data_IF_563481494157
#
_entry.id   IF_563481494157
#
_cell.length_a   1.000
_cell.length_b   1.000
_cell.length_c   1.000
_cell.angle_alpha   90.00
_cell.angle_beta   90.00
_cell.angle_gamma   90.00
#
_symmetry.space_group_name_H-M   'P 1'
#
loop_
_entity.id
_entity.type
_entity.pdbx_description
1 polymer ?
#
# COMPACT_ATOMS: atom_id res chain seq x y z
N UNK A 1 9.26 -31.48 -34.54
CA UNK A 1 9.24 -29.57 -34.22
C UNK A 1 8.02 -29.64 -33.14
N UNK A 2 7.74 -28.87 -32.20
CA UNK A 2 7.30 -28.51 -31.85
C UNK A 2 7.00 -26.79 -31.91
N UNK A 3 5.60 -25.99 -32.72
CA UNK A 3 5.61 -24.37 -32.29
C UNK A 3 5.69 -24.17 -30.94
N UNK A 4 6.44 -23.03 -30.30
CA UNK A 4 5.65 -22.54 -29.25
C UNK A 4 5.06 -21.47 -29.44
N UNK A 5 3.17 -22.11 -29.65
CA UNK A 5 2.60 -20.54 -29.13
C UNK A 5 2.61 -19.19 -28.30
N UNK A 6 3.04 -18.26 -28.82
CA UNK A 6 3.44 -16.67 -28.03
C UNK A 6 2.31 -16.29 -27.39
N UNK A 7 1.97 -16.49 -26.38
CA UNK A 7 1.19 -15.85 -25.01
C UNK A 7 1.39 -14.70 -25.56
N UNK A 8 0.58 -13.85 -25.93
CA UNK A 8 0.57 -12.53 -26.07
C UNK A 8 0.21 -11.77 -24.30
N UNK A 9 1.11 -10.75 -24.69
CA UNK A 9 1.60 -9.85 -23.27
C UNK A 9 0.16 -8.91 -22.81
N UNK A 10 -0.42 -9.81 -21.79
CA UNK A 10 -1.77 -8.95 -21.63
C UNK A 10 -1.56 -7.34 -21.49
N UNK A 11 -0.15 -6.42 -21.29
CA UNK A 11 -0.11 -5.44 -21.07
C UNK A 11 -0.53 -4.88 -22.28
N UNK A 12 0.79 -5.75 -23.28
CA UNK A 12 0.44 -5.06 -24.23
C UNK A 12 -0.78 -4.93 -25.68
N UNK A 13 -1.83 -5.69 -24.88
CA UNK A 13 -3.15 -6.07 -25.23
C UNK A 13 -4.03 -4.93 -24.64
N UNK A 14 -3.79 -4.80 -23.34
CA UNK A 14 -4.65 -3.44 -22.55
C UNK A 14 -3.69 -2.43 -23.29
N UNK A 15 -2.88 -1.84 -23.65
CA UNK A 15 -2.59 -0.61 -24.21
C UNK A 15 -2.46 -0.60 -25.75
N UNK A 16 -2.85 -1.56 -26.88
CA UNK A 16 -3.38 -1.64 -27.99
C UNK A 16 -4.95 -0.94 -28.03
N UNK A 17 -5.63 -2.00 -26.95
CA UNK A 17 -6.94 -1.27 -26.49
C UNK A 17 -7.28 -0.02 -26.52
N UNK A 18 -6.73 0.86 -25.34
CA UNK A 18 -6.57 2.06 -24.70
C UNK A 18 -5.80 2.98 -26.31
N UNK A 19 -5.19 2.42 -27.16
CA UNK A 19 -4.80 3.23 -28.37
C UNK A 19 -5.97 3.33 -29.05
N UNK A 20 -6.49 2.78 -29.35
CA UNK A 20 -7.82 2.25 -30.37
C UNK A 20 -8.89 3.21 -29.96
N UNK A 21 -9.09 2.90 -28.30
CA UNK A 21 -10.33 3.50 -28.00
C UNK A 21 -10.11 4.96 -28.02
N UNK A 22 -8.98 5.53 -27.52
CA UNK A 22 -8.82 7.05 -27.83
C UNK A 22 -8.39 7.54 -28.92
N UNK A 23 -7.97 6.61 -30.28
CA UNK A 23 -7.74 6.86 -31.66
C UNK A 23 -9.34 7.55 -32.44
N UNK A 24 -9.83 6.79 -32.02
CA UNK A 24 -11.73 6.74 -32.28
C UNK A 24 -11.79 8.43 -32.32
N UNK A 25 -12.04 8.80 -31.13
CA UNK A 25 -12.17 10.00 -30.24
C UNK A 25 -11.02 11.07 -30.97
N UNK A 26 -9.98 10.82 -31.82
CA UNK A 26 -9.21 11.97 -32.15
C UNK A 26 -9.43 12.40 -33.54
N UNK A 27 -9.67 11.46 -34.29
CA UNK A 27 -9.25 11.03 -35.93
C UNK A 27 -11.14 11.17 -36.48
N UNK A 28 -12.29 11.11 -35.78
CA UNK A 28 -13.83 11.20 -35.98
C UNK A 28 -14.25 12.82 -35.61
N UNK A 29 -13.20 13.97 -35.46
CA UNK A 29 -13.70 15.61 -35.63
C UNK A 29 -14.65 15.54 -36.88
N UNK A 30 -15.87 16.22 -36.49
CA UNK A 30 -16.80 16.27 -37.57
C UNK A 30 -16.39 17.53 -38.17
N UNK A 31 -15.94 17.48 -39.34
CA UNK A 31 -15.37 18.95 -39.78
C UNK A 31 -16.18 19.95 -39.75
N UNK A 32 -16.14 20.90 -40.00
CA UNK A 32 -16.98 22.12 -39.51
C UNK A 32 -18.07 22.82 -41.55
N UNK A 33 -17.43 22.03 -42.12
CA UNK A 33 -18.00 21.66 -44.10
C UNK A 33 -19.46 21.46 -43.78
N UNK A 34 -20.23 21.96 -42.76
CA UNK A 34 -21.44 21.02 -42.35
C UNK A 34 -22.39 21.26 -43.66
N UNK A 35 -21.98 21.13 -45.16
CA UNK A 35 -23.08 21.47 -46.10
C UNK A 35 -22.74 19.83 -47.23
N UNK A 36 -22.25 18.83 -46.25
CA UNK A 36 -21.47 17.62 -47.65
C UNK A 36 -22.20 16.78 -46.81
N UNK A 37 -23.13 17.01 -45.43
CA UNK A 37 -22.96 15.74 -44.76
C UNK A 37 -24.75 15.85 -44.14
N UNK A 38 -25.80 14.05 -43.67
CA UNK A 38 -26.87 15.15 -43.35
C UNK A 38 -27.01 14.83 -41.73
N UNK A 39 -27.94 15.74 -40.79
CA UNK A 39 -28.16 15.82 -39.46
C UNK A 39 -28.35 14.60 -38.97
N UNK A 40 -28.76 13.41 -39.56
CA UNK A 40 -28.98 12.59 -39.23
C UNK A 40 -27.31 11.50 -38.99
N UNK A 41 -26.35 11.88 -39.49
CA UNK A 41 -24.92 11.24 -39.37
C UNK A 41 -24.45 12.03 -38.60
N UNK A 42 -24.38 12.60 -38.16
CA UNK A 42 -23.90 13.75 -37.05
C UNK A 42 -24.45 13.04 -35.71
N UNK A 43 -25.57 13.29 -35.88
CA UNK A 43 -26.52 12.78 -34.79
C UNK A 43 -25.98 11.22 -34.68
N UNK A 44 -25.80 10.58 -35.20
CA UNK A 44 -25.07 9.45 -35.15
C UNK A 44 -23.66 9.62 -34.50
N UNK A 45 -22.78 10.44 -35.27
CA UNK A 45 -21.52 10.51 -34.44
C UNK A 45 -20.97 10.80 -33.37
N UNK A 46 -22.00 11.98 -33.04
CA UNK A 46 -22.21 12.57 -31.76
C UNK A 46 -22.42 11.64 -30.40
N UNK A 47 -23.49 10.74 -30.94
CA UNK A 47 -24.03 9.83 -30.18
C UNK A 47 -23.09 8.34 -29.81
N UNK A 48 -22.30 8.29 -31.00
CA UNK A 48 -21.69 7.20 -30.92
C UNK A 48 -19.98 7.96 -29.74
N UNK A 49 -19.55 8.90 -30.23
CA UNK A 49 -18.70 9.99 -29.30
C UNK A 49 -19.23 9.81 -27.36
N UNK A 50 -20.59 10.05 -27.67
CA UNK A 50 -20.76 9.87 -26.07
C UNK A 50 -20.43 8.86 -25.62
N UNK A 51 -21.15 7.89 -26.27
CA UNK A 51 -21.03 6.52 -26.17
C UNK A 51 -19.73 5.48 -25.77
N UNK A 52 -18.26 6.58 -26.35
CA UNK A 52 -16.94 5.89 -26.21
C UNK A 52 -16.90 6.85 -24.90
N UNK A 53 -17.09 8.01 -24.85
CA UNK A 53 -16.59 8.74 -23.38
C UNK A 53 -17.39 7.73 -22.46
N UNK A 54 -18.62 7.96 -22.27
CA UNK A 54 -18.78 6.71 -21.66
C UNK A 54 -18.32 4.96 -20.86
N UNK A 55 -18.14 4.88 -22.19
CA UNK A 55 -17.27 3.66 -21.75
C UNK A 55 -15.67 3.48 -21.33
N UNK A 56 -15.00 4.68 -21.89
CA UNK A 56 -13.66 5.32 -21.49
C UNK A 56 -13.79 5.81 -19.42
N UNK A 57 -14.88 6.47 -19.46
CA UNK A 57 -15.13 6.79 -17.88
C UNK A 57 -15.53 5.47 -16.92
N UNK A 58 -16.37 5.21 -17.27
CA UNK A 58 -16.99 3.00 -16.74
C UNK A 58 -15.35 2.54 -16.81
N UNK A 59 -14.75 2.60 -17.59
CA UNK A 59 -13.81 1.62 -17.71
C UNK A 59 -12.12 2.12 -16.93
N UNK A 60 -11.94 3.35 -17.17
CA UNK A 60 -10.45 4.04 -16.69
C UNK A 60 -10.91 5.05 -16.09
N UNK A 61 -12.20 5.40 -15.63
CA UNK A 61 -12.45 7.22 -14.64
C UNK A 61 -12.28 6.90 -13.43
N UNK A 62 -12.34 7.98 -12.48
CA UNK A 62 -12.04 8.20 -11.25
C UNK A 62 -13.06 6.84 -10.35
N UNK A 63 -12.20 5.97 -10.14
CA UNK A 63 -12.44 4.46 -9.24
C UNK A 63 -12.49 4.93 -8.11
N UNK A 64 -13.12 4.64 -7.34
CA UNK A 64 -12.98 4.88 -5.84
C UNK A 64 -11.61 3.68 -5.50
N UNK A 65 -10.68 4.31 -4.72
CA UNK A 65 -9.19 3.41 -4.13
C UNK A 65 -9.51 2.65 -3.47
N UNK A 66 -9.11 1.67 -3.99
CA UNK A 66 -9.61 0.27 -3.39
C UNK A 66 -8.83 -0.06 -1.96
N UNK A 67 -9.42 -1.21 -0.96
CA UNK A 67 -9.05 -1.09 0.50
C UNK A 67 -7.55 -1.38 0.27
N UNK A 68 -7.19 -2.27 -0.21
CA UNK A 68 -5.75 -2.70 -0.27
C UNK A 68 -4.74 -2.24 -0.77
N UNK A 69 -4.85 -0.62 -1.67
CA UNK A 69 -4.45 0.78 -2.05
C UNK A 69 -4.27 1.31 -0.99
N UNK A 70 -5.51 1.63 -0.51
CA UNK A 70 -5.30 2.81 1.01
C UNK A 70 -4.43 2.00 1.97
N UNK A 71 -4.89 0.94 2.02
CA UNK A 71 -4.12 -0.30 3.03
C UNK A 71 -2.09 -0.21 2.84
N UNK A 72 -2.31 0.05 2.06
CA UNK A 72 -0.68 -0.36 1.02
C UNK A 72 -0.07 1.51 1.40
N UNK A 73 -0.60 1.85 0.82
CA UNK A 73 -0.53 3.81 1.23
C UNK A 73 -0.23 4.18 2.84
N UNK A 74 -1.42 3.86 3.63
CA UNK A 74 -1.00 3.92 4.94
C UNK A 74 0.22 3.30 5.90
N UNK A 75 0.74 1.79 5.28
CA UNK A 75 1.39 1.15 5.62
C UNK A 75 2.91 2.06 5.24
N UNK A 76 3.32 2.46 3.76
CA UNK A 76 4.06 3.32 3.23
C UNK A 76 4.33 4.36 4.22
N UNK A 77 3.19 5.54 4.17
CA UNK A 77 2.81 6.93 4.71
C UNK A 77 3.68 7.01 6.19
N UNK A 78 3.52 5.50 7.25
CA UNK A 78 4.15 5.49 8.60
C UNK A 78 4.84 4.77 8.50
N UNK A 79 6.05 4.02 7.86
CA UNK A 79 6.24 3.17 7.69
C UNK A 79 7.46 3.40 8.90
N UNK A 80 8.27 4.71 8.73
CA UNK A 80 9.29 4.85 9.58
C UNK A 80 9.17 4.88 11.06
N UNK A 81 7.72 5.49 11.23
CA UNK A 81 7.73 5.67 12.84
C UNK A 81 7.17 4.23 13.40
N UNK A 82 6.49 3.85 12.64
CA UNK A 82 5.92 1.91 12.82
C UNK A 82 7.41 1.02 13.26
N UNK A 83 8.25 1.03 11.97
CA UNK A 83 9.86 0.22 12.28
C UNK A 83 10.18 1.25 13.69
N UNK A 84 10.25 2.50 14.05
CA UNK A 84 11.36 3.28 15.09
C UNK A 84 10.10 2.10 16.56
N UNK A 85 8.69 2.19 16.20
CA UNK A 85 8.14 1.67 17.41
C UNK A 85 8.35 0.30 17.89
N UNK A 86 8.14 -0.64 16.43
CA UNK A 86 9.27 -2.11 16.38
C UNK A 86 10.20 -2.57 16.87
N UNK A 87 11.34 -1.83 16.25
CA UNK A 87 12.59 -1.87 17.15
C UNK A 87 12.63 -1.28 18.70
N UNK A 88 11.89 -0.33 19.68
CA UNK A 88 11.48 0.25 20.38
C UNK A 88 11.11 -1.41 21.60
N UNK A 89 9.81 -1.99 20.67
CA UNK A 89 9.58 -3.46 21.53
C UNK A 89 10.73 -4.39 21.48
N UNK A 90 11.37 -4.53 20.33
CA UNK A 90 12.47 -5.82 20.08
C UNK A 90 13.76 -5.36 21.08
N UNK A 91 14.19 -4.37 21.46
CA UNK A 91 15.19 -4.05 22.51
C UNK A 91 14.92 -4.62 23.67
N UNK A 92 13.71 -3.85 24.10
CA UNK A 92 12.98 -4.41 25.21
C UNK A 92 13.05 -3.25 26.87
N UNK A 93 13.79 -2.23 26.09
CA UNK A 93 14.16 -1.14 26.74
C UNK A 93 13.07 0.10 26.74
N UNK A 94 12.22 0.15 28.15
CA UNK A 94 11.03 1.63 28.10
C UNK A 94 11.46 2.51 27.50
N UNK A 95 12.75 3.20 27.85
CA UNK A 95 12.93 4.51 27.29
C UNK A 95 13.92 4.63 25.63
N UNK A 96 13.52 3.61 24.84
CA UNK A 96 14.28 3.66 23.52
C UNK A 96 13.60 4.56 23.14
N UNK A 97 14.53 5.01 22.16
CA UNK A 97 14.23 6.62 21.44
C UNK A 97 13.29 6.39 20.02
N UNK A 98 11.83 6.08 20.14
CA UNK A 98 11.44 6.46 18.83
C UNK A 98 10.80 7.48 17.98
N UNK A 99 10.53 7.43 16.72
CA UNK A 99 10.01 8.45 16.11
C UNK A 99 9.29 9.44 16.94
N UNK A 100 8.11 8.59 17.52
CA UNK A 100 7.04 8.84 18.47
C UNK A 100 7.53 9.29 19.67
N UNK A 101 8.23 9.73 19.86
CA UNK A 101 8.91 10.12 21.58
C UNK A 101 9.40 11.19 21.42
N UNK A 102 10.35 11.37 20.07
CA UNK A 102 10.83 12.67 19.57
C UNK A 102 9.90 13.91 18.92
N UNK A 103 8.71 13.72 18.60
CA UNK A 103 7.90 14.66 17.83
C UNK A 103 7.50 15.53 19.42
N UNK A 104 7.08 17.11 18.92
CA UNK A 104 6.08 17.50 19.85
C UNK A 104 4.43 17.41 19.85
N UNK A 105 4.00 17.45 20.84
CA UNK A 105 2.62 17.69 21.50
C UNK A 105 1.80 17.78 20.54
N UNK A 106 2.20 18.74 19.70
CA UNK A 106 1.40 19.21 18.49
C UNK A 106 1.55 17.90 17.31
N UNK A 107 2.86 17.87 17.42
CA UNK A 107 2.90 16.68 16.13
C UNK A 107 2.52 15.51 16.44
N UNK A 108 2.06 15.32 17.69
CA UNK A 108 1.59 14.46 18.21
C UNK A 108 -0.04 14.01 18.20
N UNK A 109 -0.23 15.00 18.33
CA UNK A 109 -2.09 15.61 18.67
C UNK A 109 -2.04 15.30 16.35
N UNK A 110 -1.30 16.07 16.03
CA UNK A 110 -1.38 16.02 14.53
C UNK A 110 -1.77 14.80 13.58
N UNK A 111 -0.76 13.48 14.29
CA UNK A 111 -0.33 12.54 13.84
C UNK A 111 -1.63 11.55 13.96
N UNK A 112 -1.81 11.78 15.44
CA UNK A 112 -3.12 11.43 15.75
C UNK A 112 -4.63 11.03 15.05
N UNK A 113 -4.36 12.70 14.46
CA UNK A 113 -5.84 13.00 13.67
C UNK A 113 -5.70 12.11 12.91
N UNK A 114 -4.86 12.65 11.85
CA UNK A 114 -4.74 12.34 10.06
C UNK A 114 -4.09 10.60 10.57
N UNK A 115 -3.56 9.81 11.29
CA UNK A 115 -3.82 8.18 10.99
C UNK A 115 -4.99 7.97 11.65
N UNK A 116 -5.87 8.33 12.30
CA UNK A 116 -7.57 8.06 12.50
C UNK A 116 -8.19 8.62 11.50
N UNK A 117 -7.95 9.39 10.73
CA UNK A 117 -8.91 10.02 9.21
C UNK A 117 -8.82 8.94 8.33
N UNK A 118 -7.11 8.62 7.98
CA UNK A 118 -6.71 7.65 7.22
C UNK A 118 -7.70 5.93 7.57
N UNK A 119 -7.35 5.78 9.10
CA UNK A 119 -7.51 4.38 9.14
C UNK A 119 -9.06 4.46 8.92
N UNK A 120 -10.48 5.37 9.26
CA UNK A 120 -11.27 5.66 9.09
C UNK A 120 -11.77 5.40 7.27
N UNK A 121 -10.80 6.51 6.63
CA UNK A 121 -11.18 5.69 5.13
C UNK A 121 -11.02 4.39 4.90
N UNK A 122 -10.17 4.13 5.25
CA UNK A 122 -10.04 2.74 4.87
C UNK A 122 -11.15 1.64 5.46
N UNK A 123 -11.01 1.93 6.76
CA UNK A 123 -12.25 0.99 7.16
C UNK A 123 -13.80 1.34 6.34
N UNK A 124 -13.73 2.58 5.79
CA UNK A 124 -14.97 2.83 4.91
C UNK A 124 -15.09 1.95 3.02
N UNK A 125 -13.64 2.37 2.66
CA UNK A 125 -13.67 1.31 1.24
C UNK A 125 -13.76 -0.15 1.73
N UNK A 126 -13.20 -0.64 3.26
CA UNK A 126 -13.43 -2.25 3.66
C UNK A 126 -14.95 -2.72 3.37
N UNK A 127 -15.46 -1.85 4.12
CA UNK A 127 -16.97 -1.87 4.76
C UNK A 127 -17.89 -2.05 3.49
N UNK A 128 -17.89 -1.00 2.06
CA UNK A 128 -18.06 -0.62 1.04
C UNK A 128 -17.90 -2.03 0.26
N UNK A 129 -16.29 -2.25 0.14
CA UNK A 129 -16.07 -3.55 -0.74
C UNK A 129 -16.35 -4.88 -0.62
N UNK A 130 -16.75 -5.23 0.81
CA UNK A 130 -17.48 -6.31 1.35
C UNK A 130 -18.58 -6.24 1.86
N UNK A 131 -19.15 -5.32 1.35
CA UNK A 131 -20.88 -5.26 2.07
C UNK A 131 -21.25 -5.46 3.62
N UNK A 132 -20.03 -5.28 4.46
CA UNK A 132 -20.43 -5.73 5.48
C UNK A 132 -20.50 -3.98 6.58
N UNK A 133 -21.08 -4.45 7.38
CA UNK A 133 -21.25 -3.29 8.54
C UNK A 133 -20.39 -3.24 9.39
N UNK A 134 -19.43 -4.04 9.66
CA UNK A 134 -18.24 -3.51 10.58
C UNK A 134 -16.73 -4.57 9.71
N UNK A 135 -15.97 -4.04 9.74
CA UNK A 135 -14.84 -4.44 9.34
C UNK A 135 -14.02 -5.58 10.76
N UNK A 136 -13.36 -6.88 10.42
CA UNK A 136 -13.54 -7.75 11.00
C UNK A 136 -11.80 -8.17 11.51
N UNK A 137 -11.43 -8.62 12.69
CA UNK A 137 -9.86 -8.22 13.42
C UNK A 137 -8.82 -8.94 12.33
N UNK A 138 -9.38 -9.94 11.42
CA UNK A 138 -8.10 -10.08 9.97
C UNK A 138 -8.17 -9.26 9.06
N UNK A 139 -9.24 -8.75 8.74
CA UNK A 139 -8.87 -7.72 8.16
C UNK A 139 -8.01 -6.27 8.32
N UNK A 140 -8.18 -6.72 9.48
CA UNK A 140 -7.33 -5.44 10.52
C UNK A 140 -5.64 -6.08 10.13
N UNK A 141 -5.84 -7.43 10.00
CA UNK A 141 -4.02 -8.15 10.34
C UNK A 141 -3.26 -7.21 10.05
N UNK A 142 -3.61 -6.82 8.35
CA UNK A 142 -2.54 -6.41 7.42
C UNK A 142 -1.50 -5.22 8.18
N UNK A 143 -2.91 -4.15 8.77
CA UNK A 143 -2.45 -3.14 9.62
C UNK A 143 -2.16 -2.46 10.75
N UNK A 144 -2.14 -4.03 11.42
CA UNK A 144 -1.77 -4.14 13.06
C UNK A 144 -0.62 -3.02 13.12
N UNK A 145 0.29 -3.22 12.73
CA UNK A 145 1.37 -2.08 13.05
C UNK A 145 0.89 -0.60 12.96
N UNK A 146 -0.17 -0.19 12.44
CA UNK A 146 -0.64 1.37 12.33
C UNK A 146 -1.74 1.64 13.25
N UNK A 147 -2.32 0.38 13.91
CA UNK A 147 -3.68 0.29 15.21
C UNK A 147 -2.73 0.49 15.95
N UNK A 148 -1.27 -0.53 16.09
CA UNK A 148 -0.40 0.13 17.67
C UNK A 148 0.04 1.73 17.52
N UNK A 149 0.76 2.11 16.46
CA UNK A 149 1.23 3.35 16.37
C UNK A 149 0.37 4.15 16.15
N UNK A 150 -1.03 4.22 16.23
CA UNK A 150 -2.38 5.21 16.48
C UNK A 150 -2.03 4.72 17.98
N UNK A 151 -2.43 3.45 18.73
CA UNK A 151 -2.69 3.74 20.14
C UNK A 151 -1.41 4.19 20.85
N UNK A 152 0.03 4.35 20.68
CA UNK A 152 0.95 4.65 21.60
C UNK A 152 1.25 6.06 20.87
N UNK A 153 0.75 6.90 20.15
CA UNK A 153 0.75 8.16 19.49
C UNK A 153 -0.82 9.00 20.17
N UNK A 154 -1.65 7.96 20.23
CA UNK A 154 -2.99 8.31 21.32
C UNK A 154 -2.28 8.23 22.56
N UNK A 155 -1.97 7.66 23.25
CA UNK A 155 -1.71 7.73 24.64
C UNK A 155 -0.20 8.67 24.62
N UNK A 156 0.54 9.28 24.01
CA UNK A 156 1.35 10.15 24.24
C UNK A 156 0.61 11.51 24.21
N UNK A 157 -0.28 11.67 23.43
CA UNK A 157 -1.35 12.43 22.87
C UNK A 157 -2.01 13.35 24.37
N UNK A 158 -2.58 11.99 24.83
CA UNK A 158 -3.04 12.39 26.26
C UNK A 158 -2.35 12.06 27.72
N UNK A 159 -0.93 11.79 27.48
CA UNK A 159 -0.03 11.74 28.23
C UNK A 159 0.36 14.04 28.59
N UNK A 160 0.24 14.22 27.69
CA UNK A 160 0.78 15.85 27.10
C UNK A 160 -0.47 16.65 27.57
N UNK A 161 -2.02 16.41 27.83
CA UNK A 161 -3.00 17.40 28.55
C UNK A 161 -2.30 17.21 29.92
N UNK A 162 -2.05 18.85 30.44
CA UNK A 162 -2.64 18.74 31.89
C UNK A 162 -3.53 18.94 32.17
N UNK A 163 -4.52 18.24 33.22
CA UNK A 163 -5.81 18.39 33.90
C UNK A 163 -6.49 19.55 34.05
N UNK A 164 -7.14 19.63 32.69
CA UNK A 164 -7.80 21.21 33.16
C UNK A 164 -9.00 21.48 34.06
N UNK A 165 -8.33 21.79 35.30
CA UNK A 165 -8.91 21.85 36.70
C UNK A 165 -7.84 21.92 37.97
N UNK A 166 -7.11 22.48 37.43
CA UNK A 166 -5.55 22.45 38.55
C UNK A 166 -5.15 23.94 38.55
N UNK A 167 -5.99 25.05 38.47
CA UNK A 167 -5.65 26.49 38.45
C UNK A 167 -6.82 27.02 39.12
N UNK A 168 -7.01 27.05 40.61
CA UNK A 168 -7.82 27.48 41.43
C UNK A 168 -8.05 27.36 42.87
N UNK A 169 -7.50 26.24 44.05
CA UNK A 169 -7.60 26.47 44.82
C UNK A 169 -6.41 26.10 45.43
N UNK A 170 -5.69 27.25 46.62
CA UNK A 170 -5.06 27.27 47.73
C UNK A 170 -5.76 27.44 48.86
N UNK A 171 -5.99 25.88 49.90
CA UNK A 171 -6.88 25.87 50.88
C UNK A 171 -5.98 24.83 51.72
N UNK A 172 -6.12 24.70 53.03
CA UNK A 172 -5.18 23.92 53.50
C UNK A 172 -5.61 22.91 53.94
N UNK A 173 -4.90 21.88 54.64
CA UNK A 173 -5.07 21.35 56.02
C UNK A 173 -5.79 19.73 55.52
N UNK A 174 -5.56 18.72 56.05
CA UNK A 174 -6.15 17.69 57.23
C UNK A 174 -7.16 16.56 56.53
N UNK A 175 -6.00 15.76 56.60
CA UNK A 175 -6.62 13.80 57.28
C UNK A 175 -7.69 13.52 57.14
N UNK A 176 -7.59 12.30 56.62
CA UNK A 176 -7.85 10.91 57.28
C UNK A 176 -9.79 10.68 57.26
N UNK A 177 -9.86 9.07 56.79
CA UNK A 177 -11.00 8.34 57.14
C UNK A 177 -11.75 8.27 55.87
N UNK A 178 -12.72 7.85 55.24
CA UNK A 178 -12.64 6.10 55.59
C UNK A 178 -13.71 5.25 54.51
N UNK A 179 -13.79 3.79 54.90
CA UNK A 179 -14.92 2.94 53.88
C UNK A 179 -16.05 3.30 54.09
N UNK A 180 -16.83 3.39 52.69
CA UNK A 180 -18.03 2.57 52.54
C UNK A 180 -18.36 2.77 51.04
N UNK A 181 -18.21 1.75 50.52
CA UNK A 181 -19.48 0.77 50.62
C UNK A 181 -20.72 1.00 49.92
N UNK A 182 -21.45 0.89 49.05
CA UNK A 182 -23.00 0.78 48.46
C UNK A 182 -22.96 -0.07 47.43
N UNK A 183 -23.86 -1.19 46.96
CA UNK A 183 -24.32 -1.90 45.75
C UNK A 183 -25.45 -1.33 45.69
N UNK A 184 -26.23 -0.71 44.45
CA UNK A 184 -27.68 -1.20 44.11
C UNK A 184 -27.84 -1.61 42.85
N UNK A 185 -28.91 -2.74 43.07
CA UNK A 185 -29.34 -3.29 41.70
C UNK A 185 -30.68 -2.62 41.34
N UNK A 186 -31.38 -2.58 39.72
CA UNK A 186 -32.59 -1.74 39.70
C UNK A 186 -32.62 -2.64 38.19
N UNK A 187 -33.58 -3.03 37.75
CA UNK A 187 -33.56 -3.85 36.68
C UNK A 187 -34.70 -2.81 35.96
N UNK A 188 -35.80 -3.88 34.48
CA UNK A 188 -36.26 -2.92 33.58
C UNK A 188 -38.00 -2.77 33.68
N UNK A 189 -38.55 -1.78 32.53
CA UNK A 189 -39.59 -1.72 32.61
C UNK A 189 -40.00 -1.79 30.54
N UNK A 190 -40.67 -1.72 29.94
CA UNK A 190 -41.20 -2.49 28.57
C UNK A 190 -42.47 -1.67 28.30
N UNK A 191 -42.55 -1.51 26.63
CA UNK A 191 -43.41 -1.43 26.26
C UNK A 191 -44.22 -0.03 26.25
N UNK A 192 -45.42 0.72 25.12
CA UNK A 192 -45.93 -0.97 24.42
C UNK A 192 -45.65 0.14 22.90
N UNK A 193 -46.69 -0.61 21.67
CA UNK A 193 -46.04 -0.13 20.50
C UNK A 193 -47.33 0.53 19.98
N UNK A 194 -47.25 1.29 18.40
CA UNK A 194 -48.45 1.69 17.90
C UNK A 194 -47.59 2.43 16.68
N UNK A 195 -48.43 1.09 15.71
CA UNK A 195 -48.66 1.54 14.33
C UNK A 195 -50.13 2.16 14.03
N UNK A 196 -50.58 2.84 13.03
CA UNK A 196 -50.74 2.41 11.50
C UNK A 196 -50.58 3.43 10.43
N UNK A 197 -50.27 2.85 8.73
CA UNK A 197 -51.08 3.34 7.67
C UNK A 197 -50.47 4.62 7.13
N UNK A 198 -49.81 4.40 5.72
CA UNK A 198 -50.42 3.87 4.89
C UNK A 198 -50.85 5.34 3.71
N UNK A 199 -50.89 5.70 2.77
CA UNK A 199 -50.69 4.77 1.16
C UNK A 199 -49.63 5.32 0.14
N UNK A 200 -49.64 5.90 -1.00
CA UNK A 200 -50.11 4.45 -2.01
C UNK A 200 -49.36 4.49 -3.19
N UNK A 201 -49.64 3.82 -4.36
CA UNK A 201 -48.91 3.53 -5.70
C UNK A 201 -47.92 3.08 -6.46
N UNK A 202 -47.08 2.42 -6.92
CA UNK A 202 -47.66 1.94 -8.19
C UNK A 202 -47.09 2.42 -9.65
N UNK A 203 -46.98 1.87 -10.59
CA UNK A 203 -46.95 0.79 -11.20
C UNK A 203 -45.86 -0.17 -12.18
N UNK A 204 -45.86 -1.85 -11.64
CA UNK A 204 -45.85 -2.62 -13.01
C UNK A 204 -45.66 -2.14 -14.23
N UNK A 205 -44.38 -3.45 -14.70
CA UNK A 205 -44.20 -4.29 -15.73
C UNK A 205 -43.20 -5.26 -15.43
N UNK A 206 -43.12 -6.38 -15.30
CA UNK A 206 -43.58 -7.92 -16.42
C UNK A 206 -42.92 -7.66 -17.50
N UNK A 207 -41.98 -8.52 -18.06
CA UNK A 207 -41.84 -9.70 -19.03
C UNK A 207 -40.88 -10.59 -18.88
N UNK A 208 -41.18 -11.77 -18.45
CA UNK A 208 -40.49 -13.31 -19.40
C UNK A 208 -39.41 -13.35 -19.53
N UNK A 209 -38.97 -14.68 -18.61
CA UNK A 209 -38.06 -15.82 -18.47
C UNK A 209 -37.61 -16.14 -20.27
N UNK A 210 -36.84 -16.66 -20.53
CA UNK A 210 -36.51 -17.84 -21.50
C UNK A 210 -35.25 -18.46 -21.12
N UNK A 211 -35.11 -20.00 -20.83
CA UNK A 211 -34.36 -21.22 -20.38
C UNK A 211 -34.12 -22.47 -21.20
N UNK A 212 -33.14 -22.10 -21.97
CA UNK A 212 -31.96 -23.69 -22.11
C UNK A 212 -30.71 -23.63 -22.05
N UNK A 213 -29.49 -24.19 -21.04
CA UNK A 213 -30.08 -25.83 -21.59
C UNK A 213 -28.87 -26.54 -22.16
N UNK A 214 -27.68 -26.53 -21.98
CA UNK A 214 -27.01 -28.02 -22.79
C UNK A 214 -25.94 -27.89 -21.39
N UNK A 215 -25.43 -29.27 -21.01
CA UNK A 215 -24.24 -29.60 -20.14
C UNK A 215 -23.22 -30.91 -21.10
N UNK A 216 -22.19 -30.95 -20.39
CA UNK A 216 -21.73 -32.15 -20.64
C UNK A 216 -20.21 -32.11 -19.51
N UNK A 217 -20.07 -33.71 -19.13
CA UNK A 217 -19.14 -33.89 -18.38
C UNK A 217 -17.53 -34.23 -18.96
N UNK A 218 -16.54 -33.87 -18.58
CA UNK A 218 -16.55 -34.13 -17.17
C UNK A 218 -14.93 -35.50 -16.74
N UNK A 219 -14.47 -35.26 -15.76
CA UNK A 219 -13.36 -36.13 -15.45
C UNK A 219 -12.57 -35.67 -14.09
N UNK A 220 -12.74 -36.85 -12.79
CA UNK A 220 -11.68 -36.71 -11.47
C UNK A 220 -10.33 -37.85 -12.39
N UNK A 221 -9.08 -37.18 -11.80
CA UNK A 221 -8.14 -37.77 -11.48
C UNK A 221 -7.28 -37.52 -10.18
N UNK A 222 -6.96 -38.40 -9.53
CA UNK A 222 -6.05 -38.19 -7.78
C UNK A 222 -4.95 -37.08 -8.21
N UNK A 223 -4.82 -36.83 -6.61
CA UNK A 223 -3.56 -35.94 -6.64
C UNK A 223 -2.21 -36.97 -6.63
N UNK A 224 -1.10 -36.23 -6.63
CA UNK A 224 0.13 -36.65 -6.89
C UNK A 224 0.77 -35.60 -6.04
N UNK A 225 1.24 -35.45 -4.95
CA UNK A 225 2.15 -34.78 -3.92
C UNK A 225 3.28 -34.55 -3.76
N UNK A 226 4.34 -34.04 -5.00
CA UNK A 226 5.74 -33.47 -4.43
C UNK A 226 5.52 -32.50 -3.76
N UNK A 227 6.99 -32.81 -2.48
CA UNK A 227 7.17 -31.69 -1.48
C UNK A 227 7.21 -30.57 -1.64
N UNK A 228 6.66 -29.58 -1.63
CA UNK A 228 7.05 -28.35 -1.62
C UNK A 228 8.41 -27.65 -0.54
N UNK A 229 9.20 -28.41 -0.45
CA UNK A 229 10.56 -28.33 0.73
C UNK A 229 12.08 -27.53 -0.01
N UNK A 230 11.48 -26.26 -0.28
CA UNK A 230 12.25 -25.35 -1.14
C UNK A 230 12.50 -23.74 -0.85
N UNK A 231 11.88 -23.23 -0.17
CA UNK A 231 11.02 -22.12 0.24
C UNK A 231 12.72 -21.38 1.38
N UNK A 232 12.71 -21.90 2.05
CA UNK A 232 13.63 -21.96 3.52
C UNK A 232 15.50 -21.35 2.76
N UNK A 233 15.50 -22.09 1.85
CA UNK A 233 17.25 -22.04 1.85
C UNK A 233 17.88 -21.06 1.10
N UNK A 234 17.07 -20.35 -0.24
CA UNK A 234 17.32 -19.45 -1.42
C UNK A 234 17.96 -18.24 -0.47
N UNK A 235 16.90 -17.88 0.63
CA UNK A 235 17.58 -16.68 1.60
C UNK A 235 18.61 -16.22 1.89
N UNK A 236 19.15 -17.41 2.32
CA UNK A 236 20.28 -17.25 3.73
C UNK A 236 21.59 -17.41 3.37
N UNK A 237 22.24 -17.39 2.06
CA UNK A 237 23.50 -17.24 1.33
C UNK A 237 23.14 -15.83 1.21
N UNK A 238 21.89 -15.30 1.03
CA UNK A 238 22.26 -13.38 0.48
C UNK A 238 22.42 -12.50 1.73
N UNK A 239 22.07 -13.12 3.24
CA UNK A 239 22.85 -12.72 4.07
C UNK A 239 24.12 -13.13 4.78
N UNK A 240 24.62 -13.77 4.65
CA UNK A 240 25.73 -14.57 4.42
C UNK A 240 27.31 -13.31 3.30
N UNK A 241 26.76 -12.77 2.77
CA UNK A 241 27.51 -11.50 2.05
C UNK A 241 27.66 -10.37 2.98
N UNK A 242 29.20 -10.14 4.19
CA UNK A 242 29.16 -9.01 4.61
C UNK A 242 28.68 -7.96 3.84
N UNK A 243 27.94 -6.96 4.09
CA UNK A 243 27.35 -5.86 3.24
C UNK A 243 29.07 -4.62 4.15
N UNK A 244 29.49 -4.32 3.44
CA UNK A 244 30.38 -3.47 3.16
C UNK A 244 29.50 -2.12 3.32
N UNK A 245 29.79 -1.18 4.85
CA UNK A 245 29.22 0.23 5.11
C UNK A 245 29.65 0.83 4.13
N UNK A 246 28.38 1.12 3.26
CA UNK A 246 28.70 2.30 1.66
C UNK A 246 28.70 3.97 2.63
N UNK A 247 30.13 4.25 2.15
CA UNK A 247 30.25 5.64 3.30
C UNK A 247 29.34 6.77 2.51
N UNK A 248 28.70 7.32 3.52
CA UNK A 248 28.20 8.46 3.07
C UNK A 248 29.07 9.73 2.87
N UNK A 249 29.99 9.83 3.06
CA UNK A 249 30.96 11.11 2.44
C UNK A 249 31.18 11.58 0.84
N UNK A 250 31.09 12.64 0.81
CA UNK A 250 31.19 13.26 -0.91
C UNK A 250 32.41 12.66 -1.55
N UNK A 251 32.32 11.76 -2.57
CA UNK A 251 33.01 11.16 -3.68
C UNK A 251 34.09 11.94 -4.05
N UNK A 252 33.62 13.40 -4.53
CA UNK A 252 34.70 14.24 -4.82
C UNK A 252 35.59 14.95 -3.97
N UNK A 253 35.09 14.88 -2.35
CA UNK A 253 36.28 15.30 -1.43
C UNK A 253 37.16 14.18 -0.95
N UNK A 254 36.69 12.88 -1.25
CA UNK A 254 37.50 11.78 -0.81
C UNK A 254 38.92 12.23 -1.00
N UNK A 255 39.96 11.30 -0.16
CA UNK A 255 41.56 11.52 -0.97
C UNK A 255 41.70 10.30 -1.75
N UNK A 256 42.81 10.42 -2.84
CA UNK A 256 42.60 9.12 -3.85
C UNK A 256 42.72 7.51 -3.19
N UNK A 257 43.95 7.62 -2.28
CA UNK A 257 44.12 6.29 -1.57
C UNK A 257 42.51 5.95 -0.84
N UNK A 258 41.55 6.38 -0.32
CA UNK A 258 40.36 5.96 -0.11
C UNK A 258 39.59 6.04 -1.32
N UNK A 259 39.23 6.54 -2.55
CA UNK A 259 38.68 5.84 -3.16
C UNK A 259 39.17 4.73 -3.83
N UNK A 260 40.70 4.55 -3.71
CA UNK A 260 40.72 3.47 -4.31
C UNK A 260 40.74 1.82 -3.43
N UNK A 261 40.75 2.04 -2.16
CA UNK A 261 40.20 1.09 -1.42
C UNK A 261 39.15 0.78 -1.18
N UNK A 262 38.31 1.65 -1.25
CA UNK A 262 36.81 1.61 -1.42
C UNK A 262 36.60 0.87 -2.40
N UNK A 263 36.62 1.28 -3.75
CA UNK A 263 37.00 0.61 -5.01
C UNK A 263 36.92 -0.45 -4.86
N UNK A 264 38.39 -1.07 -4.08
CA UNK A 264 38.63 -2.50 -4.50
C UNK A 264 37.58 -3.09 -3.20
N UNK A 265 37.26 -2.72 -1.94
CA UNK A 265 36.14 -3.62 -1.46
C UNK A 265 35.27 -3.45 -2.23
N UNK A 266 34.28 -2.62 -2.65
CA UNK A 266 32.70 -3.13 -3.28
C UNK A 266 33.79 -4.11 -4.02
N UNK A 267 34.61 -3.61 -5.49
CA UNK A 267 34.45 -4.65 -6.20
C UNK A 267 34.47 -6.11 -5.63
N UNK A 268 35.04 -6.62 -4.54
CA UNK A 268 35.28 -7.72 -3.74
C UNK A 268 33.66 -8.01 -3.40
N UNK A 269 33.05 -7.15 -2.39
CA UNK A 269 31.71 -7.61 -2.20
C UNK A 269 30.64 -7.92 -3.26
N UNK A 270 30.73 -7.21 -4.80
CA UNK A 270 30.03 -7.59 -6.13
C UNK A 270 30.36 -8.47 -6.56
N UNK A 271 31.46 -8.85 -6.57
CA UNK A 271 32.09 -10.43 -7.15
C UNK A 271 32.11 -11.04 -6.49
N UNK A 272 31.80 -11.38 -4.89
CA UNK A 272 31.68 -12.48 -4.13
C UNK A 272 30.22 -12.93 -4.34
N UNK A 273 29.12 -11.71 -4.70
CA UNK A 273 27.78 -11.32 -4.79
C UNK A 273 27.35 -12.09 -6.49
N UNK A 274 27.99 -12.01 -7.67
CA UNK A 274 27.69 -12.33 -8.65
C UNK A 274 28.53 -13.99 -8.53
N UNK A 275 29.45 -14.26 -7.85
CA UNK A 275 30.45 -15.59 -7.69
C UNK A 275 28.85 -16.81 -7.28
N UNK A 276 28.85 -16.05 -5.61
CA UNK A 276 27.55 -16.63 -5.44
C UNK A 276 26.17 -17.05 -5.38
N UNK A 277 25.83 -16.09 -6.31
CA UNK A 277 24.47 -16.02 -7.32
C UNK A 277 24.53 -16.86 -8.34
N UNK A 278 25.45 -16.75 -8.93
CA UNK A 278 25.63 -18.05 -10.43
C UNK A 278 26.09 -19.23 -9.89
N UNK A 279 26.64 -19.56 -8.64
CA UNK A 279 26.94 -21.06 -8.48
C UNK A 279 25.52 -21.54 -7.48
N UNK A 280 24.51 -20.29 -6.92
CA UNK A 280 23.57 -21.30 -6.27
C UNK A 280 22.54 -21.05 -7.08
N UNK A 281 21.98 -20.50 -8.02
CA UNK A 281 21.42 -20.00 -9.38
C UNK A 281 21.62 -20.78 -10.87
N UNK A 282 22.77 -21.28 -10.93
CA UNK A 282 23.35 -21.86 -12.27
C UNK A 282 23.46 -20.88 -13.42
N UNK A 283 23.27 -19.25 -12.96
CA UNK A 283 22.73 -18.28 -14.15
C UNK A 283 23.34 -17.02 -13.27
N UNK A 284 23.36 -16.25 -14.12
CA UNK A 284 24.34 -14.80 -13.75
C UNK A 284 22.72 -13.90 -13.31
N UNK A 285 23.48 -12.79 -12.33
CA UNK A 285 22.10 -12.25 -11.94
C UNK A 285 21.92 -11.31 -12.69
N UNK A 286 20.46 -11.21 -13.36
CA UNK A 286 19.85 -9.90 -14.29
C UNK A 286 19.66 -8.95 -13.18
N UNK A 287 18.86 -7.92 -13.97
CA UNK A 287 18.42 -6.57 -13.62
C UNK A 287 17.86 -6.34 -12.39
N UNK A 288 16.93 -7.55 -11.96
CA UNK A 288 15.76 -7.78 -10.79
C UNK A 288 17.15 -8.12 -9.55
N UNK A 289 17.69 -9.12 -10.19
CA UNK A 289 18.13 -9.97 -8.88
C UNK A 289 19.11 -8.94 -8.09
N UNK A 290 19.84 -7.89 -8.76
CA UNK A 290 20.94 -6.65 -8.60
C UNK A 290 20.26 -6.02 -7.54
N UNK A 291 18.87 -5.80 -7.21
CA UNK A 291 17.61 -5.06 -6.49
C UNK A 291 18.72 -4.71 -4.73
N UNK A 292 19.26 -5.79 -4.24
CA UNK A 292 19.59 -5.48 -3.05
C UNK A 292 21.09 -5.13 -3.27
N UNK A 293 22.09 -5.04 -3.90
CA UNK A 293 23.34 -4.29 -3.82
C UNK A 293 23.22 -3.11 -4.88
N UNK A 294 21.90 -2.07 -5.12
CA UNK A 294 22.05 -1.02 -5.78
C UNK A 294 23.02 0.05 -5.96
N UNK A 295 23.04 0.06 -4.12
CA UNK A 295 23.13 1.08 -3.72
C UNK A 295 24.87 1.10 -4.18
N UNK A 296 25.89 -0.39 -3.80
CA UNK A 296 27.20 -0.95 -3.93
C UNK A 296 27.46 -1.00 -5.33
N UNK A 297 26.31 -0.97 -6.36
CA UNK A 297 26.79 -1.03 -7.82
C UNK A 297 26.82 0.53 -7.98
N UNK A 298 26.00 1.60 -7.58
CA UNK A 298 25.93 2.77 -7.90
C UNK A 298 27.28 3.90 -7.50
N UNK A 299 27.80 3.29 -6.35
CA UNK A 299 28.70 3.86 -5.80
C UNK A 299 30.36 3.06 -6.13
N UNK A 300 29.97 2.15 -6.80
CA UNK A 300 31.33 1.79 -7.67
C UNK A 300 31.73 2.28 -8.90
N UNK A 301 30.62 2.81 -9.24
CA UNK A 301 29.99 3.48 -10.43
C UNK A 301 31.21 5.04 -10.20
N UNK A 302 30.16 5.75 -9.02
CA UNK A 302 30.85 6.73 -8.77
C UNK A 302 32.13 6.98 -9.14
N UNK A 303 32.66 5.74 -7.62
CA UNK A 303 34.44 5.85 -7.38
C UNK A 303 35.12 5.75 -8.83
N UNK A 304 34.19 4.62 -9.90
CA UNK A 304 34.97 4.26 -10.64
C UNK A 304 34.98 5.75 -11.80
N UNK A 305 34.18 6.61 -11.89
CA UNK A 305 34.33 7.70 -12.62
C UNK A 305 34.83 8.69 -11.95
N UNK A 306 35.05 9.13 -10.67
CA UNK A 306 35.46 9.66 -10.15
C UNK A 306 37.27 10.15 -9.97
N UNK A 307 37.20 8.82 -10.22
CA UNK A 307 39.20 7.80 -10.37
C UNK A 307 39.33 8.19 -11.79
N UNK A 308 38.59 8.07 -13.15
CA UNK A 308 38.86 8.65 -14.07
C UNK A 308 39.27 9.86 -14.25
N UNK A 309 38.50 10.31 -13.97
CA UNK A 309 38.37 12.11 -13.94
C UNK A 309 39.48 12.85 -13.17
N UNK A 310 39.88 12.42 -12.01
CA UNK A 310 41.14 12.51 -11.68
C UNK A 310 42.44 11.93 -12.58
N UNK A 311 42.13 10.76 -13.08
CA UNK A 311 43.45 10.26 -14.20
C UNK A 311 43.60 11.17 -15.23
N UNK A 312 42.68 12.09 -15.89
CA UNK A 312 42.21 13.02 -17.00
C UNK A 312 42.63 14.45 -15.89
N UNK A 313 43.02 14.99 -15.29
CA UNK A 313 43.42 16.13 -14.56
C UNK A 313 44.95 16.20 -13.92
N UNK A 314 45.82 14.76 -14.05
CA UNK A 314 47.19 14.63 -13.60
C UNK A 314 47.86 14.47 -14.50
#
# INVERSE_FOLDING_TARGET
MRAATAVADPLAHILAQVIDDVSFSQTHTVSEDFRVYPRSSMDSVNTLQQEQRRRVEQTYGARAPSPDFLGSQLLAEYRGEAASLQLAKESGDPNFPTSISRMTTEQSKQLKKDMKQRIHEWEATVREATGQTDVYPDQKASLRSMYELYRVTKMKAAKAEPPAGAAGAAAESSTAGTRDVSQSVGAPAAGPSSTPTAAAGGARAESTRSTVSAAKDGSTKAASSAPAAAGAGRADWMQRIERVPVCSDDVTAMREDVLQSEKRSLKQVLHCFESDFEKYNGVRPGRHDRHGFTAEYHRYGELKNELARRSQKA
#
